data_IF_575741887596
#
_entry.id   IF_575741887596
#
_cell.length_a   1.000
_cell.length_b   1.000
_cell.length_c   1.000
_cell.angle_alpha   90.00
_cell.angle_beta   90.00
_cell.angle_gamma   90.00
#
_symmetry.space_group_name_H-M   'P 1'
#
loop_
_entity.id
_entity.type
_entity.pdbx_description
1 polymer ?
#
# COMPACT_ATOMS: atom_id res chain seq x y z
N UNK A 1 -31.40 65.66 23.95
CA UNK A 1 -30.89 64.49 24.09
C UNK A 1 -30.84 64.46 25.64
N UNK A 2 -31.71 64.04 26.97
CA UNK A 2 -30.71 63.47 28.20
C UNK A 2 -29.68 63.36 28.33
N UNK A 3 -28.91 63.54 29.05
CA UNK A 3 -27.75 62.70 29.38
C UNK A 3 -27.38 61.54 29.78
N UNK A 4 -29.15 60.36 29.78
CA UNK A 4 -29.55 59.50 30.77
C UNK A 4 -29.95 58.81 28.74
N UNK A 5 -30.32 59.40 28.34
CA UNK A 5 -30.88 58.33 27.02
C UNK A 5 -29.34 58.24 26.31
N UNK A 6 -28.08 59.70 25.90
CA UNK A 6 -26.61 59.72 25.30
C UNK A 6 -26.61 58.44 25.96
N UNK A 7 -26.20 58.10 27.09
CA UNK A 7 -25.47 57.11 28.06
C UNK A 7 -25.90 55.83 27.73
N UNK A 8 -27.52 55.48 27.66
CA UNK A 8 -28.16 54.24 27.15
C UNK A 8 -27.72 53.78 25.79
N UNK A 9 -27.46 54.89 24.95
CA UNK A 9 -27.29 54.81 23.47
C UNK A 9 -25.86 54.10 23.29
N UNK A 10 -24.77 54.31 24.19
CA UNK A 10 -23.30 54.30 24.01
C UNK A 10 -23.26 52.85 24.85
N UNK A 11 -23.82 52.26 25.57
CA UNK A 11 -24.45 51.60 26.12
C UNK A 11 -24.48 50.42 25.23
N UNK A 12 -25.52 50.55 24.37
CA UNK A 12 -26.05 49.84 22.81
C UNK A 12 -25.11 49.72 22.23
N UNK A 13 -24.37 50.68 21.62
CA UNK A 13 -23.17 50.51 20.83
C UNK A 13 -22.41 49.95 20.94
N UNK A 14 -21.80 50.05 22.21
CA UNK A 14 -20.68 49.01 22.62
C UNK A 14 -20.87 47.62 22.93
N UNK A 15 -22.46 47.29 23.09
CA UNK A 15 -22.90 45.52 23.33
C UNK A 15 -22.55 45.01 21.93
N UNK A 16 -23.12 46.34 20.74
CA UNK A 16 -22.94 45.60 19.71
C UNK A 16 -21.97 45.50 19.04
N UNK A 17 -21.21 46.03 19.38
CA UNK A 17 -19.20 46.04 18.56
C UNK A 17 -18.84 44.71 19.52
N UNK A 18 -18.78 44.74 20.89
CA UNK A 18 -18.59 43.26 21.80
C UNK A 18 -18.97 41.83 21.21
N UNK A 19 -20.46 42.28 20.18
CA UNK A 19 -21.08 40.80 20.01
C UNK A 19 -20.60 40.84 17.82
N UNK A 20 -20.23 41.77 17.44
CA UNK A 20 -19.64 41.97 16.08
C UNK A 20 -18.09 41.43 16.24
N UNK A 21 -17.95 41.25 17.45
CA UNK A 21 -16.05 40.93 17.41
C UNK A 21 -16.19 39.69 17.87
N UNK A 22 -17.05 39.16 18.48
CA UNK A 22 -17.37 37.44 18.74
C UNK A 22 -17.85 36.70 17.55
N UNK A 23 -18.28 37.56 16.77
CA UNK A 23 -18.76 36.44 15.80
C UNK A 23 -17.25 36.77 14.73
N UNK A 24 -16.61 37.93 14.71
CA UNK A 24 -15.69 37.79 13.43
C UNK A 24 -14.63 35.98 14.52
N UNK A 25 -14.70 36.49 15.79
CA UNK A 25 -14.05 35.19 16.00
C UNK A 25 -14.29 33.71 15.83
N UNK A 26 -15.55 33.54 15.57
CA UNK A 26 -16.18 32.37 15.85
C UNK A 26 -15.92 32.01 14.03
N UNK A 27 -16.38 32.99 13.15
CA UNK A 27 -16.02 32.85 11.99
C UNK A 27 -14.76 32.59 11.64
N UNK A 28 -13.22 33.27 12.26
CA UNK A 28 -12.22 32.47 12.22
C UNK A 28 -11.85 31.12 12.54
N UNK A 29 -12.27 30.99 13.37
CA UNK A 29 -12.34 29.52 14.03
C UNK A 29 -12.67 28.34 13.14
N UNK A 30 -14.17 28.66 12.74
CA UNK A 30 -14.68 28.20 12.05
C UNK A 30 -13.54 27.73 10.47
N UNK A 31 -13.41 28.82 10.02
CA UNK A 31 -12.48 28.83 8.68
C UNK A 31 -11.13 28.09 8.85
N UNK A 32 -10.86 27.86 10.30
CA UNK A 32 -9.05 27.86 10.62
C UNK A 32 -9.52 26.25 10.87
N UNK A 33 -10.36 25.69 11.44
CA UNK A 33 -11.13 24.28 11.54
C UNK A 33 -11.35 23.48 10.06
N UNK A 34 -11.77 24.64 9.16
CA UNK A 34 -12.03 23.71 7.97
C UNK A 34 -11.05 23.68 7.04
N UNK A 35 -9.85 24.64 7.61
CA UNK A 35 -8.43 23.92 6.93
C UNK A 35 -8.04 23.12 7.70
N UNK A 36 -8.19 23.07 8.36
CA UNK A 36 -7.00 21.63 8.90
C UNK A 36 -8.14 20.16 8.95
N UNK A 37 -9.32 20.48 8.91
CA UNK A 37 -9.85 19.42 7.94
C UNK A 37 -9.28 18.41 6.78
N UNK A 38 -9.11 19.60 5.82
CA UNK A 38 -8.76 19.46 4.84
C UNK A 38 -7.21 18.87 4.62
N UNK A 39 -6.27 19.45 5.76
CA UNK A 39 -4.79 19.20 5.78
C UNK A 39 -4.80 18.00 6.15
N UNK A 40 -5.67 17.64 7.34
CA UNK A 40 -6.06 16.03 7.52
C UNK A 40 -6.30 15.16 6.57
N UNK A 41 -7.36 15.29 5.71
CA UNK A 41 -7.56 14.62 4.65
C UNK A 41 -6.49 14.21 3.53
N UNK A 42 -5.51 15.33 2.99
CA UNK A 42 -5.06 15.72 2.20
C UNK A 42 -3.47 14.65 2.87
N UNK A 43 -3.56 14.47 3.89
CA UNK A 43 -2.49 13.74 4.47
C UNK A 43 -2.67 12.16 4.60
N UNK A 44 -3.79 11.96 4.59
CA UNK A 44 -4.16 10.68 4.80
C UNK A 44 -4.78 9.79 3.12
N UNK A 45 -4.75 11.10 2.50
CA UNK A 45 -4.65 10.37 0.86
C UNK A 45 -3.45 10.40 0.19
N UNK A 46 -2.34 10.79 0.52
CA UNK A 46 -0.71 10.88 0.25
C UNK A 46 -0.23 9.67 1.38
N UNK A 47 -0.77 9.28 2.42
CA UNK A 47 -0.35 8.05 3.28
C UNK A 47 -1.22 7.04 2.51
N UNK A 48 -2.23 7.12 2.27
CA UNK A 48 -3.05 5.58 1.29
C UNK A 48 -2.48 5.39 -0.02
N UNK A 49 -1.98 6.83 -0.61
CA UNK A 49 -1.19 6.54 -2.09
C UNK A 49 0.24 6.37 -1.75
N UNK A 50 0.59 6.61 -0.75
CA UNK A 50 2.22 6.10 -0.50
C UNK A 50 2.10 4.38 -0.64
N UNK A 51 1.06 4.50 0.64
CA UNK A 51 1.18 2.21 1.06
C UNK A 51 0.57 1.87 -0.19
N UNK A 52 -0.33 2.33 -1.23
CA UNK A 52 -0.43 1.82 -3.12
C UNK A 52 0.69 1.69 -3.76
N UNK A 53 1.44 2.52 -3.71
CA UNK A 53 2.79 2.58 -4.40
C UNK A 53 3.76 1.80 -4.07
N UNK A 54 3.95 1.60 -2.47
CA UNK A 54 5.04 0.54 -2.23
C UNK A 54 4.01 -1.18 -2.10
N UNK A 55 2.72 -1.17 -2.23
CA UNK A 55 2.17 -2.39 -2.26
C UNK A 55 2.60 -2.49 -3.69
N UNK A 56 2.47 -1.96 -4.94
CA UNK A 56 2.44 -2.23 -6.44
C UNK A 56 3.89 -2.47 -6.58
N UNK A 57 5.15 -2.25 -5.98
CA UNK A 57 5.87 -2.50 -6.31
C UNK A 57 6.53 -3.74 -5.56
N UNK A 58 5.79 -4.46 -4.65
CA UNK A 58 5.80 -5.68 -4.01
C UNK A 58 5.26 -6.45 -4.67
N UNK A 59 4.76 -6.52 -6.07
CA UNK A 59 4.25 -7.25 -6.83
C UNK A 59 4.90 -7.25 -8.12
N UNK A 60 5.45 -8.74 -8.40
CA UNK A 60 5.66 -9.45 -9.64
C UNK A 60 5.01 -10.19 -10.24
N UNK A 61 4.34 -9.46 -11.45
CA UNK A 61 3.78 -9.75 -12.28
C UNK A 61 4.51 -10.10 -13.64
N UNK A 62 4.17 -11.59 -13.62
CA UNK A 62 4.29 -12.86 -14.82
C UNK A 62 3.08 -13.20 -15.79
N UNK A 63 3.45 -12.82 -17.28
CA UNK A 63 2.44 -13.31 -18.04
C UNK A 63 3.25 -14.66 -18.77
N UNK A 64 1.99 -15.21 -18.94
CA UNK A 64 2.21 -16.57 -19.34
C UNK A 64 2.66 -16.49 -21.26
N UNK A 65 3.56 -17.60 -21.43
CA UNK A 65 4.18 -17.40 -22.88
C UNK A 65 3.19 -17.62 -23.80
N UNK A 66 2.80 -17.42 -24.82
CA UNK A 66 2.04 -18.06 -26.00
C UNK A 66 2.84 -19.57 -26.30
N UNK A 67 2.17 -20.48 -26.39
CA UNK A 67 3.12 -21.75 -27.23
C UNK A 67 1.88 -22.61 -28.47
N UNK A 68 1.32 -22.07 -28.56
CA UNK A 68 -0.30 -22.19 -29.53
C UNK A 68 -0.76 -23.25 -28.83
N UNK A 69 -0.66 -23.60 -27.59
CA UNK A 69 -1.01 -24.80 -26.83
C UNK A 69 -2.15 -24.23 -25.72
N UNK A 70 -3.76 -24.74 -25.55
CA UNK A 70 -4.93 -23.44 -24.57
C UNK A 70 -4.32 -24.87 -23.52
N UNK A 71 -4.41 -25.68 -24.29
CA UNK A 71 -4.61 -26.22 -22.54
C UNK A 71 -3.10 -26.27 -21.86
N UNK A 72 -2.17 -25.81 -22.12
CA UNK A 72 -0.73 -25.61 -21.18
C UNK A 72 -0.85 -23.88 -20.63
N UNK A 73 -1.38 -23.62 -20.26
CA UNK A 73 -1.63 -21.99 -19.64
C UNK A 73 -1.31 -21.93 -17.99
N UNK A 74 0.10 -22.26 -18.09
CA UNK A 74 1.11 -22.52 -16.57
C UNK A 74 2.51 -21.21 -16.91
N UNK A 75 2.54 -20.62 -15.87
CA UNK A 75 4.39 -20.05 -16.08
C UNK A 75 5.07 -20.82 -14.84
N UNK A 76 6.41 -20.63 -15.21
CA UNK A 76 7.77 -21.12 -13.86
C UNK A 76 8.22 -19.66 -13.12
N UNK A 77 7.50 -19.52 -12.30
CA UNK A 77 7.74 -18.27 -11.38
C UNK A 77 8.85 -18.57 -10.06
N UNK A 78 10.43 -17.82 -10.26
CA UNK A 78 11.39 -18.04 -9.14
C UNK A 78 11.16 -17.11 -8.10
N UNK A 79 11.09 -17.40 -7.70
CA UNK A 79 11.11 -16.46 -6.10
C UNK A 79 12.91 -16.54 -5.48
N UNK A 80 13.43 -15.02 -5.15
CA UNK A 80 14.81 -15.24 -5.39
C UNK A 80 15.54 -14.84 -3.79
N UNK A 81 15.59 -15.32 -2.75
CA UNK A 81 16.22 -14.62 -1.52
C UNK A 81 17.87 -14.81 -1.34
N UNK A 82 18.52 -15.50 -2.61
CA UNK A 82 19.99 -15.57 -2.18
C UNK A 82 20.77 -14.54 -2.21
N UNK A 83 20.12 -12.80 -2.31
CA UNK A 83 20.81 -11.98 -2.07
C UNK A 83 21.17 -11.30 -0.36
N UNK A 84 20.04 -12.48 0.23
CA UNK A 84 19.66 -11.41 1.55
C UNK A 84 21.26 -12.16 2.50
N UNK A 85 21.56 -11.24 3.50
CA UNK A 85 22.93 -11.62 3.94
C UNK A 85 22.83 -10.85 5.22
N UNK A 86 23.39 -11.30 6.62
CA UNK A 86 23.29 -10.59 8.14
C UNK A 86 24.59 -9.98 7.90
N UNK A 87 24.62 -8.56 8.89
CA UNK A 87 25.25 -7.70 8.77
C UNK A 87 26.62 -8.56 9.94
N UNK A 88 26.45 -9.80 10.48
CA UNK A 88 27.13 -10.20 11.59
C UNK A 88 27.81 -11.63 10.74
N UNK A 89 28.93 -11.41 9.81
CA UNK A 89 29.12 -12.04 8.78
C UNK A 89 29.52 -13.45 9.04
N UNK A 90 29.61 -14.14 10.38
CA UNK A 90 29.67 -15.46 10.87
C UNK A 90 28.46 -16.25 10.40
N UNK A 91 26.85 -15.15 10.89
CA UNK A 91 25.71 -16.09 11.15
C UNK A 91 25.35 -16.46 9.59
N UNK A 92 24.90 -17.88 9.86
CA UNK A 92 24.39 -18.22 8.66
C UNK A 92 22.25 -18.23 8.92
N UNK A 93 21.84 -17.37 7.53
CA UNK A 93 20.82 -17.48 7.42
C UNK A 93 19.88 -18.70 7.33
N UNK A 94 18.77 -19.08 8.23
CA UNK A 94 17.67 -19.86 7.83
C UNK A 94 16.74 -19.04 6.70
N UNK A 95 16.13 -20.03 5.83
CA UNK A 95 15.27 -19.39 4.63
C UNK A 95 13.71 -20.33 5.27
N UNK A 96 13.12 -19.68 4.80
CA UNK A 96 11.56 -20.23 5.00
C UNK A 96 10.38 -19.56 4.55
N UNK A 97 10.24 -20.17 2.82
CA UNK A 97 8.85 -19.85 2.64
C UNK A 97 7.77 -20.32 2.63
N UNK A 98 6.07 -19.67 2.87
CA UNK A 98 4.97 -19.93 3.02
C UNK A 98 4.55 -19.61 1.71
N UNK A 99 3.44 -20.38 1.36
CA UNK A 99 2.44 -19.78 0.75
C UNK A 99 1.29 -19.23 1.66
N UNK A 100 1.04 -18.03 1.20
CA UNK A 100 -0.09 -17.25 2.35
C UNK A 100 -1.29 -17.52 1.53
N UNK A 101 -1.54 -17.12 0.16
CA UNK A 101 -3.07 -17.02 -0.48
C UNK A 101 -2.40 -18.02 -2.04
N UNK A 102 -3.52 -17.94 -2.71
CA UNK A 102 -3.21 -18.27 -4.38
C UNK A 102 -4.19 -20.13 -3.90
N UNK A 103 -3.60 -20.04 -5.86
CA UNK A 103 -3.90 -21.79 -5.46
C UNK A 103 -2.81 -22.50 -4.66
N UNK A 104 -2.69 -23.72 -4.18
CA UNK A 104 -1.50 -24.25 -3.95
C UNK A 104 -0.56 -24.79 -4.99
N UNK A 105 0.42 -24.57 -4.87
CA UNK A 105 1.64 -24.77 -5.44
C UNK A 105 2.92 -25.57 -4.97
N UNK A 106 3.76 -26.14 -5.50
CA UNK A 106 4.74 -26.76 -4.78
C UNK A 106 5.73 -26.32 -5.17
N UNK A 107 6.85 -25.84 -4.09
CA UNK A 107 7.98 -25.15 -3.90
C UNK A 107 9.29 -25.63 -3.74
N UNK A 108 10.26 -25.91 -5.30
CA UNK A 108 10.78 -26.78 -5.79
C UNK A 108 12.67 -25.44 -5.60
N UNK A 109 13.43 -26.20 -4.97
CA UNK A 109 13.75 -27.91 -4.12
C UNK A 109 13.14 -27.96 -3.32
N UNK A 110 12.92 -26.92 -2.27
CA UNK A 110 12.14 -26.79 -1.07
C UNK A 110 11.64 -25.50 -0.13
N UNK A 111 10.96 -25.19 0.38
CA UNK A 111 10.60 -24.32 1.38
C UNK A 111 11.81 -23.38 1.55
N UNK A 112 12.75 -24.47 2.34
CA UNK A 112 13.41 -23.47 3.17
C UNK A 112 14.93 -23.06 2.15
N UNK A 113 15.05 -23.31 0.85
CA UNK A 113 15.95 -22.55 0.05
C UNK A 113 16.23 -21.83 -0.30
N UNK A 114 17.33 -20.75 -0.28
CA UNK A 114 17.09 -19.35 -0.29
C UNK A 114 16.45 -19.07 -1.94
N UNK A 115 16.46 -19.39 -2.62
CA UNK A 115 15.67 -20.07 -3.72
C UNK A 115 15.04 -21.09 -4.43
N UNK A 116 13.53 -20.48 -4.51
CA UNK A 116 12.43 -21.43 -4.92
C UNK A 116 11.49 -20.84 -6.18
N UNK A 117 11.57 -21.99 -6.70
CA UNK A 117 10.86 -22.56 -8.39
C UNK A 117 9.05 -23.23 -7.86
N UNK A 118 8.37 -22.58 -8.90
CA UNK A 118 7.22 -23.49 -9.18
C UNK A 118 6.20 -22.44 -10.19
N UNK A 119 5.32 -23.94 -10.59
CA UNK A 119 4.33 -23.65 -11.69
C UNK A 119 3.17 -23.26 -11.16
N UNK A 120 2.51 -22.32 -11.83
CA UNK A 120 1.73 -21.30 -11.81
C UNK A 120 0.68 -21.38 -13.37
N UNK A 121 -0.14 -21.50 -12.54
CA UNK A 121 -1.82 -21.23 -13.61
C UNK A 121 -2.00 -19.17 -13.36
N UNK A 122 -3.10 -19.22 -14.24
CA UNK A 122 -3.37 -17.49 -14.04
C UNK A 122 -3.58 -17.60 -12.94
N UNK A 123 -3.78 -16.07 -11.97
CA UNK A 123 -4.13 -15.79 -10.64
C UNK A 123 -3.23 -15.09 -10.09
N UNK A 124 -3.56 -14.85 -8.55
CA UNK A 124 -2.79 -14.49 -7.37
C UNK A 124 -1.85 -15.32 -6.81
N UNK A 125 -0.99 -15.16 -5.93
CA UNK A 125 -0.10 -15.76 -5.18
C UNK A 125 0.34 -15.07 -4.36
N UNK A 126 0.15 -15.19 -2.91
CA UNK A 126 1.24 -14.50 -1.89
C UNK A 126 2.34 -15.67 -1.53
N UNK A 127 3.32 -15.29 -0.82
CA UNK A 127 4.68 -15.70 -0.21
C UNK A 127 4.90 -14.79 0.64
N UNK A 128 5.19 -15.38 1.51
CA UNK A 128 6.16 -14.88 2.96
C UNK A 128 7.53 -15.48 2.88
N UNK A 129 8.28 -14.83 3.12
CA UNK A 129 9.76 -15.28 3.31
C UNK A 129 10.08 -15.15 4.97
N UNK A 130 10.45 -15.43 5.49
CA UNK A 130 11.18 -15.86 7.00
C UNK A 130 12.52 -15.74 6.92
N UNK A 131 13.38 -14.92 6.94
CA UNK A 131 14.65 -15.09 7.41
C UNK A 131 15.27 -15.04 9.01
N UNK A 132 16.05 -16.42 9.29
CA UNK A 132 15.81 -16.04 10.65
C UNK A 132 17.75 -15.97 10.84
N UNK A 133 18.42 -15.71 11.56
CA UNK A 133 20.03 -16.01 12.27
C UNK A 133 20.55 -16.93 13.08
N UNK A 134 21.35 -17.36 13.41
CA UNK A 134 22.03 -18.34 14.15
C UNK A 134 21.43 -18.04 15.94
N UNK A 135 21.27 -16.88 16.11
CA UNK A 135 20.96 -16.12 17.33
C UNK A 135 18.84 -16.54 17.36
N UNK A 136 18.58 -17.26 16.59
CA UNK A 136 16.97 -16.83 16.87
C UNK A 136 16.71 -15.45 16.30
N UNK A 137 16.85 -14.26 15.70
CA UNK A 137 16.55 -12.99 15.69
C UNK A 137 15.87 -13.38 13.88
N UNK A 138 14.28 -12.75 13.87
CA UNK A 138 13.81 -12.99 12.57
C UNK A 138 13.63 -11.92 11.85
N UNK A 139 13.25 -11.76 10.42
CA UNK A 139 12.85 -10.62 9.57
C UNK A 139 11.61 -11.89 8.66
N UNK A 140 10.67 -10.75 8.36
CA UNK A 140 9.55 -11.04 7.42
C UNK A 140 9.89 -10.25 6.37
N UNK A 141 9.11 -10.74 5.16
CA UNK A 141 8.61 -10.08 4.03
C UNK A 141 7.83 -10.73 3.12
N UNK A 142 7.02 -10.14 2.40
CA UNK A 142 5.81 -10.88 1.70
C UNK A 142 6.20 -10.19 0.24
N UNK A 143 6.22 -11.57 -0.96
CA UNK A 143 5.95 -11.45 -2.15
C UNK A 143 4.48 -11.54 -2.92
N UNK A 144 4.21 -10.57 -3.54
CA UNK A 144 2.85 -11.13 -4.48
C UNK A 144 2.78 -11.19 -5.79
N UNK A 145 2.69 -12.34 -6.35
CA UNK A 145 3.29 -12.76 -7.45
C UNK A 145 1.71 -12.76 -8.50
N UNK A 146 1.41 -11.71 -9.26
CA UNK A 146 -0.18 -11.91 -10.29
C UNK A 146 0.89 -12.62 -11.82
N UNK A 147 -0.15 -14.03 -12.06
CA UNK A 147 0.12 -14.50 -12.99
C UNK A 147 -1.02 -14.69 -13.97
N UNK A 148 -0.40 -13.72 -15.08
CA UNK A 148 -1.67 -13.24 -16.22
C UNK A 148 -1.54 -14.02 -16.91
N UNK A 149 -2.49 -14.36 -17.66
CA UNK A 149 -3.03 -15.02 -18.87
C UNK A 149 -2.65 -15.23 -19.70
N UNK A 150 -2.56 -16.05 -20.94
CA UNK A 150 -1.94 -15.91 -22.01
C UNK A 150 -1.95 -14.98 -22.57
N UNK A 151 -1.48 -14.16 -23.78
CA UNK A 151 -2.21 -13.39 -25.20
C UNK A 151 -2.58 -14.16 -26.01
N UNK A 152 -3.41 -13.88 -26.47
CA UNK A 152 -3.92 -14.80 -27.83
C UNK A 152 -4.73 -13.63 -28.67
N UNK A 153 -3.87 -13.39 -29.69
CA UNK A 153 -3.85 -12.07 -30.59
C UNK A 153 -5.08 -12.64 -31.86
N UNK A 154 -6.24 -11.93 -32.22
CA UNK A 154 -6.86 -12.88 -33.10
C UNK A 154 -6.35 -12.72 -34.35
N UNK A 155 -6.89 -13.53 -34.96
CA UNK A 155 -6.58 -14.08 -36.63
C UNK A 155 -6.85 -12.84 -37.49
N UNK A 156 -6.05 -12.22 -38.33
CA UNK A 156 -6.32 -11.54 -39.52
C UNK A 156 -6.83 -12.27 -40.71
N UNK A 157 -7.52 -11.76 -41.36
CA UNK A 157 -7.90 -12.48 -42.49
C UNK A 157 -7.70 -11.22 -43.30
N UNK A 158 -6.83 -11.64 -44.23
CA UNK A 158 -6.45 -10.75 -45.42
C UNK A 158 -7.11 -11.38 -46.81
N UNK A 159 -7.80 -10.35 -47.48
CA UNK A 159 -8.40 -10.87 -48.91
C UNK A 159 -7.95 -10.12 -49.92
#
# INVERSE_FOLDING_TARGET
MSERTAVLFLVLCIAALLGLIELEKVFEEEKIAKKERQIAEIKKQKEDQKKAAELEDKIFKVRIKHDGRPETSTATVILDAGGSYDPNKVDKLIFEWKQISGKTVYLEPNPSSPRVAFNAGPGEYKFEITLTDGYGTLIKDTKIVHVLEESNDLPVLET
#
